data_IF_497435054253
#
_entry.id   IF_497435054253
#
_cell.length_a   1.000
_cell.length_b   1.000
_cell.length_c   1.000
_cell.angle_alpha   90.00
_cell.angle_beta   90.00
_cell.angle_gamma   90.00
#
_symmetry.space_group_name_H-M   'P 1'
#
loop_
_entity.id
_entity.type
_entity.pdbx_description
1 polymer ?
#
# COMPACT_ATOMS: atom_id res chain seq x y z
N UNK A 1 -9.69 2.34 27.10
CA UNK A 1 -8.95 3.46 26.17
C UNK A 1 -9.88 3.62 24.52
N UNK A 2 -10.52 4.27 24.65
CA UNK A 2 -11.72 4.44 23.00
C UNK A 2 -10.80 5.25 22.37
N UNK A 3 -10.07 4.41 21.10
CA UNK A 3 -9.36 4.96 19.93
C UNK A 3 -10.26 5.68 19.35
N UNK A 4 -9.62 7.28 19.22
CA UNK A 4 -10.76 7.98 18.31
C UNK A 4 -10.35 7.90 16.99
N UNK A 5 -11.48 7.61 16.39
CA UNK A 5 -10.69 7.42 14.91
C UNK A 5 -10.49 8.50 14.15
N UNK A 6 -10.95 9.47 14.55
CA UNK A 6 -10.86 11.26 13.90
C UNK A 6 -9.10 11.30 13.88
N UNK A 7 -8.80 10.85 15.35
CA UNK A 7 -7.76 11.44 15.34
C UNK A 7 -6.55 10.47 14.79
N UNK A 8 -7.29 9.13 14.69
CA UNK A 8 -5.74 7.78 14.04
C UNK A 8 -5.94 8.71 12.76
N UNK A 9 -7.35 8.93 11.42
CA UNK A 9 -7.19 9.60 10.75
C UNK A 9 -6.04 10.86 10.64
N UNK A 10 -6.18 11.78 11.60
CA UNK A 10 -5.27 12.36 11.45
C UNK A 10 -3.92 12.35 11.30
N UNK A 11 -3.55 11.53 12.41
CA UNK A 11 -1.74 11.09 12.67
C UNK A 11 -2.05 10.15 11.59
N UNK A 12 -2.47 9.23 10.79
CA UNK A 12 -2.68 8.56 9.61
C UNK A 12 -2.33 9.34 8.46
N UNK A 13 -2.42 10.48 8.04
CA UNK A 13 -2.58 11.15 7.03
C UNK A 13 -0.86 12.16 7.35
N UNK A 14 -0.31 13.13 8.37
CA UNK A 14 0.21 13.32 8.90
C UNK A 14 1.53 12.22 8.58
N UNK A 15 1.77 10.84 9.10
CA UNK A 15 3.06 10.06 8.86
C UNK A 15 2.92 9.63 7.26
N UNK A 16 1.50 9.73 6.62
CA UNK A 16 1.47 9.15 5.36
C UNK A 16 2.26 9.83 4.43
N UNK A 17 2.23 11.34 4.65
CA UNK A 17 3.05 12.43 3.84
C UNK A 17 4.44 12.53 4.46
N UNK A 18 4.86 12.41 5.89
CA UNK A 18 5.77 12.37 6.63
C UNK A 18 6.64 11.49 5.77
N UNK A 19 6.00 10.06 5.81
CA UNK A 19 7.00 9.13 4.85
C UNK A 19 7.45 9.09 3.57
N UNK A 20 6.40 9.49 3.19
CA UNK A 20 6.17 10.16 1.51
C UNK A 20 7.20 10.86 0.82
N UNK A 21 7.41 12.36 2.44
CA UNK A 21 8.61 13.08 2.09
C UNK A 21 10.20 12.15 2.16
N UNK A 22 10.17 11.24 3.49
CA UNK A 22 11.83 10.52 3.54
C UNK A 22 11.66 9.73 2.32
N UNK A 23 11.13 8.95 1.53
CA UNK A 23 11.00 8.20 0.76
C UNK A 23 11.32 9.00 -0.57
N UNK A 24 10.89 10.32 -0.84
CA UNK A 24 10.87 10.93 -2.02
C UNK A 24 12.66 11.97 -1.87
N UNK A 25 13.12 11.87 -0.51
CA UNK A 25 14.29 12.53 -0.31
C UNK A 25 15.41 11.12 -0.55
N UNK A 26 15.29 10.79 0.09
CA UNK A 26 16.21 8.86 -0.09
C UNK A 26 16.17 8.84 -1.34
N UNK A 27 15.31 8.92 -2.12
CA UNK A 27 15.24 8.24 -3.59
C UNK A 27 16.06 9.52 -4.57
N UNK A 28 15.75 11.13 -4.20
CA UNK A 28 16.42 12.13 -4.55
C UNK A 28 18.39 11.94 -5.06
N UNK A 29 18.81 11.29 -3.39
CA UNK A 29 19.78 10.90 -3.00
C UNK A 29 20.50 9.62 -3.82
N UNK A 30 19.54 8.37 -4.21
CA UNK A 30 19.85 7.28 -4.29
C UNK A 30 18.55 7.22 -5.57
N UNK A 31 18.95 7.53 -6.69
CA UNK A 31 18.01 7.73 -8.09
C UNK A 31 18.29 6.16 -8.36
N UNK A 32 18.78 5.33 -8.05
CA UNK A 32 18.92 3.75 -8.56
C UNK A 32 18.26 2.85 -7.58
N UNK A 33 16.79 3.48 -6.83
CA UNK A 33 16.27 3.15 -5.96
C UNK A 33 14.85 2.46 -6.35
N UNK A 34 14.53 1.91 -7.56
CA UNK A 34 13.31 1.87 -8.28
C UNK A 34 12.04 1.48 -7.14
N UNK A 35 11.88 0.96 -6.44
CA UNK A 35 11.43 0.45 -5.14
C UNK A 35 10.77 1.96 -3.79
N UNK A 36 11.82 2.51 -3.95
CA UNK A 36 11.77 3.84 -2.92
C UNK A 36 10.94 5.30 -3.99
N UNK A 37 11.23 5.44 -5.37
CA UNK A 37 10.53 5.94 -5.71
C UNK A 37 8.92 5.64 -6.12
N UNK A 38 8.89 4.22 -6.49
CA UNK A 38 7.28 3.66 -6.71
C UNK A 38 6.50 3.80 -5.09
N UNK A 39 7.03 3.72 -3.82
CA UNK A 39 6.79 3.42 -3.06
C UNK A 39 5.90 5.21 -2.27
N UNK A 40 7.03 6.14 -2.27
CA UNK A 40 6.90 7.47 -2.50
C UNK A 40 5.38 8.00 -3.53
N UNK A 41 5.65 7.17 -4.16
CA UNK A 41 4.35 7.74 -5.69
C UNK A 41 2.75 7.17 -4.55
N UNK A 42 3.36 5.66 -4.13
CA UNK A 42 1.86 5.61 -3.35
C UNK A 42 1.40 6.01 -2.47
N UNK A 43 1.99 6.33 -1.75
CA UNK A 43 2.04 7.30 -0.60
C UNK A 43 1.41 8.63 -0.78
N UNK A 44 2.17 9.18 -1.72
CA UNK A 44 1.36 10.43 -2.69
C UNK A 44 0.18 10.07 -3.16
N UNK A 45 -0.40 9.24 -3.79
CA UNK A 45 -1.47 8.66 -4.04
C UNK A 45 -2.41 8.55 -3.03
N UNK A 46 -2.18 7.79 -1.64
CA UNK A 46 -2.86 7.32 -0.88
C UNK A 46 -3.52 8.44 -0.66
N UNK A 47 -2.83 9.68 -0.24
CA UNK A 47 -2.47 10.96 0.59
C UNK A 47 -3.86 11.87 -0.56
N UNK A 48 -3.35 11.66 -1.43
CA UNK A 48 -4.45 12.63 -2.57
C UNK A 48 -5.93 11.88 -2.78
N UNK A 49 -6.31 10.30 -2.19
CA UNK A 49 -7.38 9.54 -2.34
C UNK A 49 -7.70 9.66 -0.82
N UNK A 50 -6.93 9.81 0.18
CA UNK A 50 -7.83 10.66 1.08
C UNK A 50 -8.31 11.90 1.29
N UNK A 51 -7.34 13.07 0.70
CA UNK A 51 -8.07 14.15 0.47
C UNK A 51 -9.50 14.03 -0.20
N UNK A 52 -9.46 13.66 -1.70
CA UNK A 52 -10.54 13.55 -2.35
C UNK A 52 -11.61 12.84 -1.30
N UNK A 53 -11.62 11.65 -0.45
CA UNK A 53 -12.87 11.61 0.56
C UNK A 53 -12.84 12.84 1.52
N UNK A 54 -12.36 13.48 2.03
CA UNK A 54 -12.38 14.26 2.87
C UNK A 54 -12.92 15.84 2.24
N UNK A 55 -12.79 16.06 0.80
CA UNK A 55 -13.89 17.31 0.63
C UNK A 55 -14.96 17.07 0.28
N UNK A 56 -15.67 15.72 0.44
CA UNK A 56 -16.50 15.27 -0.27
C UNK A 56 -17.66 14.47 1.14
N UNK A 57 -17.22 14.13 2.04
CA UNK A 57 -18.05 13.67 3.62
C UNK A 57 -19.11 14.35 3.53
N UNK A 58 -19.51 15.54 2.90
CA UNK A 58 -20.56 16.26 3.05
C UNK A 58 -21.38 15.98 2.15
N UNK A 59 -21.29 15.06 0.99
CA UNK A 59 -22.32 14.01 0.04
C UNK A 59 -22.36 12.78 -0.03
N UNK A 60 -22.90 12.33 0.25
CA UNK A 60 -22.64 10.61 -0.08
C UNK A 60 -22.86 10.21 -1.05
N UNK A 61 -21.95 10.52 -2.30
CA UNK A 61 -21.60 10.29 -3.61
C UNK A 61 -20.76 9.21 -3.87
N UNK A 62 -21.02 8.40 -4.08
CA UNK A 62 -20.00 7.05 -4.88
C UNK A 62 -19.23 7.23 -5.72
N UNK A 63 -19.14 8.73 -6.27
CA UNK A 63 -17.93 8.85 -7.20
C UNK A 63 -16.79 8.71 -6.73
N UNK A 64 -16.90 9.39 -5.48
CA UNK A 64 -15.69 9.92 -5.05
C UNK A 64 -14.61 8.89 -4.34
N UNK A 65 -15.79 8.06 -3.40
CA UNK A 65 -15.41 7.19 -3.06
C UNK A 65 -14.64 5.96 -3.50
N UNK A 66 -15.09 5.28 -5.02
CA UNK A 66 -14.43 5.23 -6.27
C UNK A 66 -13.03 5.97 -6.87
N UNK A 67 -12.91 7.07 -7.17
CA UNK A 67 -12.08 7.83 -7.35
C UNK A 67 -11.43 7.52 -6.25
N UNK A 68 -11.16 7.51 -5.04
CA UNK A 68 -10.20 7.46 -4.19
C UNK A 68 -9.68 6.20 -3.96
N UNK A 69 -10.48 5.26 -4.15
CA UNK A 69 -10.10 3.87 -3.91
C UNK A 69 -8.87 3.49 -4.90
N UNK A 70 -9.77 3.61 -6.04
CA UNK A 70 -8.64 3.39 -7.63
C UNK A 70 -7.28 4.09 -7.45
N UNK A 71 -7.36 5.65 -6.69
CA UNK A 71 -6.34 5.76 -6.76
C UNK A 71 -4.98 5.22 -5.89
N UNK A 72 -5.56 4.96 -4.78
CA UNK A 72 -5.18 4.18 -3.64
C UNK A 72 -4.36 3.30 -4.30
N UNK A 73 -5.47 1.92 -5.05
CA UNK A 73 -5.26 0.66 -5.67
C UNK A 73 -4.15 0.96 -6.72
N UNK A 74 -4.36 2.29 -7.09
CA UNK A 74 -2.97 2.39 -8.44
C UNK A 74 -1.71 2.21 -7.97
N UNK A 75 -1.60 3.15 -6.95
CA UNK A 75 -0.62 3.47 -6.03
C UNK A 75 0.22 2.49 -5.06
N UNK A 76 -0.26 1.52 -5.13
CA UNK A 76 -0.21 0.00 -4.41
C UNK A 76 -0.04 -1.38 -5.37
N UNK A 77 -0.97 -1.13 -6.85
CA UNK A 77 -0.07 -1.51 -7.73
C UNK A 77 0.52 -1.77 -8.48
N UNK A 78 1.06 -0.17 -8.58
CA UNK A 78 2.26 0.57 -9.20
C UNK A 78 4.21 0.12 -8.42
N UNK A 79 3.70 0.27 -7.25
CA UNK A 79 4.58 -0.37 -5.82
C UNK A 79 4.93 -1.99 -6.07
N UNK A 80 3.98 -2.71 -5.98
CA UNK A 80 4.04 -4.30 -6.40
C UNK A 80 4.88 -4.20 -8.08
N UNK A 81 4.44 -3.90 -8.67
CA UNK A 81 5.26 -4.07 -10.50
C UNK A 81 6.13 -3.56 -10.37
N UNK A 82 6.66 -2.53 -9.46
CA UNK A 82 7.92 -1.60 -9.27
C UNK A 82 8.81 -2.53 -8.69
N UNK A 83 8.93 -3.40 -7.88
CA UNK A 83 9.32 -4.06 -7.01
C UNK A 83 9.59 -5.87 -7.83
N UNK A 84 8.64 -6.40 -8.43
CA UNK A 84 8.69 -7.15 -9.10
C UNK A 84 9.23 -7.24 -11.07
N UNK A 85 9.45 -6.03 -11.16
CA UNK A 85 10.37 -5.47 -12.52
C UNK A 85 11.52 -5.48 -12.02
N UNK A 86 12.34 -4.57 -11.02
CA UNK A 86 13.46 -4.35 -10.57
C UNK A 86 13.95 -6.08 -10.05
N UNK A 87 13.11 -6.38 -9.62
CA UNK A 87 13.49 -7.89 -10.11
C UNK A 87 13.81 -8.68 -10.59
N UNK A 88 13.23 -8.57 -12.20
CA UNK A 88 13.45 -8.96 -13.08
C UNK A 88 14.24 -8.27 -14.00
N UNK A 89 15.31 -6.98 -13.59
CA UNK A 89 16.12 -6.45 -14.45
C UNK A 89 15.53 -5.85 -15.27
N UNK A 90 14.19 -5.32 -15.28
CA UNK A 90 13.11 -4.86 -16.54
C UNK A 90 12.83 -3.76 -15.77
N UNK A 91 12.66 -2.71 -16.83
CA UNK A 91 12.67 -1.03 -16.51
C UNK A 91 11.86 -0.45 -17.46
N UNK A 92 10.81 -1.38 -18.06
CA UNK A 92 9.68 -0.58 -18.83
C UNK A 92 8.93 -0.02 -18.14
N UNK A 93 8.32 1.49 -18.14
CA UNK A 93 7.60 2.35 -17.48
C UNK A 93 6.22 2.38 -17.99
N UNK A 94 6.28 1.93 -19.18
CA UNK A 94 4.90 2.17 -20.38
C UNK A 94 4.28 0.71 -19.59
N UNK A 95 4.79 0.01 -19.48
CA UNK A 95 4.19 -1.45 -19.42
C UNK A 95 3.86 -1.40 -17.85
N UNK A 96 4.66 -1.04 -17.03
CA UNK A 96 4.22 -0.99 -14.84
C UNK A 96 3.00 -0.12 -15.25
N UNK A 97 2.49 1.17 -15.72
CA UNK A 97 1.48 2.45 -15.92
C UNK A 97 0.75 1.36 -16.53
N UNK A 98 0.50 0.68 -17.84
CA UNK A 98 -0.46 -0.23 -17.97
C UNK A 98 -0.98 -1.12 -17.24
N UNK A 99 -0.18 -2.08 -16.77
CA UNK A 99 -0.16 -3.14 -15.79
C UNK A 99 -1.43 -2.47 -14.36
N UNK A 100 -0.57 -1.65 -13.87
CA UNK A 100 -1.36 -1.01 -13.05
C UNK A 100 -2.73 -0.07 -12.46
N UNK A 101 -2.75 0.48 -14.32
CA UNK A 101 -3.86 0.68 -15.14
C UNK A 101 -5.25 0.07 -14.94
N UNK A 102 -4.37 -1.18 -15.55
CA UNK A 102 -5.15 -2.56 -15.71
C UNK A 102 -5.50 -2.97 -14.79
N UNK A 103 -4.81 -3.22 -13.32
CA UNK A 103 -5.44 -3.84 -12.23
C UNK A 103 -6.73 -3.10 -11.41
N UNK A 104 -6.61 -1.77 -11.20
CA UNK A 104 -7.29 -0.78 -11.13
C UNK A 104 -8.85 -0.98 -11.42
N UNK A 105 -8.71 -0.60 -12.94
CA UNK A 105 -9.83 -1.04 -14.11
C UNK A 105 -10.89 -2.54 -13.55
N UNK A 106 -9.78 -3.77 -13.58
CA UNK A 106 -10.67 -4.87 -13.08
C UNK A 106 -11.30 -4.24 -11.53
N UNK A 107 -10.45 -3.69 -11.21
CA UNK A 107 -11.00 -3.09 -9.35
C UNK A 107 -12.16 -2.91 -9.28
N UNK A 108 -12.34 -1.68 -10.45
CA UNK A 108 -13.55 -1.03 -11.09
C UNK A 108 -14.77 -1.43 -11.69
N UNK A 109 -14.22 -2.73 -12.50
CA UNK A 109 -15.56 -3.10 -13.42
C UNK A 109 -16.45 -4.12 -12.06
N UNK A 110 -15.44 -5.01 -11.10
CA UNK A 110 -15.91 -5.58 -9.98
C UNK A 110 -16.36 -5.11 -9.03
N UNK A 111 -16.27 -3.67 -8.66
CA UNK A 111 -17.07 -2.92 -7.78
C UNK A 111 -18.55 -2.05 -8.58
N UNK A 112 -18.60 -2.05 -9.91
CA UNK A 112 -19.69 -2.02 -10.41
C UNK A 112 -20.52 -3.35 -10.79
N UNK A 113 -19.86 -3.92 -10.98
CA UNK A 113 -20.81 -5.68 -10.61
C UNK A 113 -21.89 -5.77 -9.33
N UNK A 114 -20.57 -5.30 -8.21
CA UNK A 114 -21.19 -6.12 -6.88
C UNK A 114 -22.45 -4.93 -6.51
N UNK A 115 -22.27 -3.88 -6.91
CA UNK A 115 -23.09 -2.69 -6.88
C UNK A 115 -24.97 -3.09 -7.55
N UNK A 116 -24.30 -3.19 -9.21
CA UNK A 116 -25.54 -3.71 -9.69
C UNK A 116 -26.00 -4.76 -9.50
N UNK A 117 -25.62 -5.89 -8.86
CA UNK A 117 -26.55 -7.28 -8.33
C UNK A 117 -26.65 -6.60 -6.78
N UNK A 118 -27.06 -5.32 -6.37
CA UNK A 118 -27.65 -4.83 -5.02
C UNK A 118 -26.65 -4.94 -3.82
N UNK A 119 -25.32 -5.40 -3.94
CA UNK A 119 -24.33 -5.26 -2.88
C UNK A 119 -24.54 -4.44 -2.13
N UNK A 120 -24.89 -4.21 -0.38
CA UNK A 120 -24.52 -3.12 -0.10
C UNK A 120 -23.30 -2.49 0.31
N UNK A 121 -22.95 -1.33 0.43
CA UNK A 121 -21.38 -0.47 0.85
C UNK A 121 -20.28 -1.14 1.63
N UNK A 122 -21.01 -1.94 2.47
CA UNK A 122 -19.87 -2.75 3.43
C UNK A 122 -19.52 -3.98 2.30
N UNK A 123 -20.47 -4.55 1.84
CA UNK A 123 -19.84 -5.90 1.05
C UNK A 123 -18.87 -5.13 -0.37
N UNK A 124 -19.69 -4.08 -0.89
CA UNK A 124 -18.75 -3.31 -2.05
C UNK A 124 -17.16 -2.93 -1.37
N UNK A 125 -16.93 -2.74 -0.19
CA UNK A 125 -15.36 -2.10 0.42
C UNK A 125 -14.46 -3.88 0.59
N UNK A 126 -15.81 -5.15 0.46
CA UNK A 126 -14.27 -6.40 0.75
C UNK A 126 -13.05 -6.22 0.14
N UNK A 127 -13.70 -6.31 -1.89
CA UNK A 127 -12.30 -5.94 -2.67
C UNK A 127 -11.65 -5.45 -2.31
N UNK A 128 -11.60 -4.29 -1.93
CA UNK A 128 -10.84 -3.40 -1.97
C UNK A 128 -9.92 -3.50 -0.84
N UNK A 129 -10.50 -4.08 0.60
CA UNK A 129 -9.30 -4.50 1.54
C UNK A 129 -8.68 -5.83 1.05
N UNK A 130 -9.34 -6.31 0.19
CA UNK A 130 -8.65 -7.53 -0.10
C UNK A 130 -7.58 -7.75 -0.83
N UNK A 131 -7.90 -6.28 -2.26
CA UNK A 131 -6.90 -5.87 -3.18
C UNK A 131 -5.69 -5.64 -2.43
N UNK A 132 -5.81 -4.79 -1.89
CA UNK A 132 -5.09 -4.06 -0.63
C UNK A 132 -4.10 -5.21 0.01
N UNK A 133 -4.63 -6.21 0.52
CA UNK A 133 -3.76 -6.94 1.32
C UNK A 133 -3.03 -7.98 0.05
N UNK A 134 -3.31 -8.42 -0.95
CA UNK A 134 -2.79 -9.52 -1.62
C UNK A 134 -1.95 -8.31 -2.31
N UNK A 135 -2.11 -7.18 -2.73
CA UNK A 135 -1.13 -6.21 -2.95
C UNK A 135 0.23 -6.37 -2.54
N UNK A 136 -0.27 -6.06 -1.07
CA UNK A 136 0.90 -5.67 0.39
C UNK A 136 1.97 -7.48 0.71
N UNK A 137 0.51 -8.15 0.27
CA UNK A 137 1.45 -10.07 0.62
C UNK A 137 2.67 -10.12 -1.08
N UNK A 138 2.26 -9.74 -2.03
CA UNK A 138 2.36 -9.86 -3.10
C UNK A 138 4.07 -8.96 -3.54
N UNK A 139 4.02 -7.54 -2.67
CA UNK A 139 4.98 -6.48 -2.42
C UNK A 139 6.11 -7.31 -1.45
N UNK A 140 5.77 -7.83 -0.47
CA UNK A 140 6.52 -8.68 0.72
C UNK A 140 7.03 -9.72 0.08
N UNK A 141 6.43 -10.72 -0.51
CA UNK A 141 7.02 -11.22 -1.40
C UNK A 141 8.11 -11.00 -2.08
N UNK A 142 7.97 -10.08 -3.66
CA UNK A 142 9.02 -9.70 -4.05
C UNK A 142 10.46 -9.17 -3.24
N UNK A 143 10.08 -8.67 -2.32
CA UNK A 143 11.33 -7.87 -1.36
C UNK A 143 11.78 -9.80 -0.95
N UNK A 144 11.37 -10.23 -0.70
CA UNK A 144 11.53 -11.50 0.24
C UNK A 144 12.68 -12.42 -0.71
N UNK A 145 12.34 -12.21 -1.75
CA UNK A 145 12.64 -13.42 -3.17
C UNK A 145 14.04 -12.41 -3.49
N UNK A 146 13.84 -11.12 -3.33
CA UNK A 146 15.14 -10.48 -3.92
C UNK A 146 16.22 -10.56 -2.92
N UNK A 147 16.31 -11.09 -1.75
CA UNK A 147 17.14 -11.49 -0.66
C UNK A 147 18.38 -12.44 -1.30
N UNK A 148 17.83 -13.43 -2.09
CA UNK A 148 18.74 -14.17 -2.74
C UNK A 148 19.61 -13.74 -3.83
N UNK A 149 19.38 -12.59 -4.36
CA UNK A 149 19.96 -11.76 -5.69
C UNK A 149 21.38 -10.57 -5.01
N UNK A 150 21.02 -10.25 -3.75
CA UNK A 150 21.42 -9.10 -2.95
C UNK A 150 21.28 -9.28 -1.04
N UNK A 151 22.63 -9.76 -0.84
CA UNK A 151 22.27 -10.08 1.00
C UNK A 151 22.27 -8.98 1.84
N UNK A 152 21.48 -8.40 1.27
CA UNK A 152 20.68 -6.87 2.30
C UNK A 152 19.99 -7.47 3.58
N UNK A 153 20.66 -6.98 4.49
CA UNK A 153 20.15 -7.21 5.60
C UNK A 153 18.99 -6.71 5.87
N UNK A 154 18.40 -5.55 5.75
CA UNK A 154 17.01 -4.66 5.61
C UNK A 154 16.29 -4.96 4.85
N UNK A 155 16.19 -6.37 4.00
CA UNK A 155 15.06 -6.79 3.33
C UNK A 155 14.13 -7.31 4.32
N UNK A 156 14.63 -8.31 4.93
CA UNK A 156 13.44 -9.39 5.86
C UNK A 156 12.63 -8.42 6.80
N UNK A 157 12.95 -7.11 7.38
CA UNK A 157 11.92 -5.85 8.01
C UNK A 157 11.29 -5.59 7.22
N UNK A 158 11.65 -4.84 6.23
CA UNK A 158 10.94 -4.46 4.90
C UNK A 158 9.46 -5.37 4.68
N UNK A 159 10.01 -6.48 4.00
CA UNK A 159 9.39 -7.71 3.57
C UNK A 159 8.11 -8.05 4.64
N UNK A 160 8.37 -8.04 6.23
CA UNK A 160 7.65 -8.68 7.53
C UNK A 160 6.57 -7.34 7.45
N UNK A 161 7.07 -6.30 7.32
CA UNK A 161 6.17 -4.86 7.46
C UNK A 161 5.43 -4.91 6.57
N UNK A 162 5.48 -5.14 5.08
CA UNK A 162 4.65 -5.59 4.06
C UNK A 162 3.73 -6.34 4.22
N UNK A 163 4.49 -7.53 4.46
CA UNK A 163 3.39 -8.53 4.74
C UNK A 163 2.42 -8.54 6.04
N UNK A 164 3.15 -7.91 7.42
CA UNK A 164 2.17 -7.09 8.08
C UNK A 164 0.93 -6.60 8.04
N UNK A 165 1.15 -5.60 7.04
CA UNK A 165 0.59 -4.40 6.31
C UNK A 165 -0.86 -5.20 5.30
N UNK A 166 -0.13 -6.22 4.56
CA UNK A 166 -0.84 -7.19 3.82
C UNK A 166 -2.21 -7.76 4.69
N UNK A 167 -1.38 -8.67 5.99
CA UNK A 167 -1.96 -9.55 7.01
C UNK A 167 -3.23 -8.35 7.34
N UNK A 168 -3.31 -7.34 7.48
CA UNK A 168 -4.33 -6.57 8.67
C UNK A 168 -5.01 -6.19 7.66
N UNK A 169 -5.00 -5.90 6.32
CA UNK A 169 -6.24 -5.47 4.83
C UNK A 169 -6.75 -7.21 4.92
N UNK A 170 -6.18 -7.96 4.82
CA UNK A 170 -7.02 -9.76 4.81
C UNK A 170 -7.86 -9.74 5.97
N UNK A 171 -7.21 -9.75 6.90
CA UNK A 171 -8.38 -9.36 8.37
C UNK A 171 -9.44 -8.71 8.00
N UNK A 172 -9.19 -7.60 7.92
CA UNK A 172 -10.61 -6.81 7.50
C UNK A 172 -11.22 -7.21 6.12
N UNK A 173 -10.87 -7.29 5.39
CA UNK A 173 -11.42 -8.17 4.02
C UNK A 173 -12.63 -9.47 5.33
N UNK A 174 -12.40 -10.44 6.01
CA UNK A 174 -12.37 -11.02 6.68
C UNK A 174 -13.45 -10.81 7.18
N UNK A 175 -13.05 -10.11 8.48
CA UNK A 175 -14.45 -9.11 9.66
C UNK A 175 -15.50 -8.48 8.68
N UNK A 176 -15.26 -7.94 7.30
CA UNK A 176 -16.54 -7.25 6.85
C UNK A 176 -17.10 -8.23 5.95
N UNK A 177 -16.86 -9.75 5.43
CA UNK A 177 -17.15 -10.84 4.89
C UNK A 177 -18.32 -11.21 5.93
N UNK A 178 -17.51 -11.63 6.96
CA UNK A 178 -18.30 -12.46 7.95
C UNK A 178 -19.05 -11.85 8.88
N UNK A 179 -19.46 -10.16 8.76
CA UNK A 179 -20.27 -9.48 9.04
C UNK A 179 -21.41 -10.05 7.77
N UNK A 180 -21.01 -9.62 7.04
CA UNK A 180 -22.31 -9.66 5.72
C UNK A 180 -22.73 -10.95 5.65
N UNK A 181 -22.33 -11.58 5.72
CA UNK A 181 -22.90 -13.21 5.90
C UNK A 181 -23.40 -13.38 7.30
N UNK A 182 -23.91 -12.78 8.39
CA UNK A 182 -24.44 -12.89 9.67
C UNK A 182 -23.68 -13.87 10.49
N UNK A 183 -22.39 -13.95 10.63
CA UNK A 183 -21.56 -15.01 11.16
C UNK A 183 -21.07 -13.93 12.25
N UNK A 184 -20.93 -12.84 12.16
CA UNK A 184 -20.37 -11.42 13.03
C UNK A 184 -21.42 -10.83 13.50
N UNK A 185 -21.71 -10.22 14.55
CA UNK A 185 -22.45 -9.26 15.20
C UNK A 185 -22.45 -7.86 14.09
N UNK A 186 -24.04 -7.03 13.56
CA UNK A 186 -23.76 -6.08 12.80
C UNK A 186 -22.49 -4.90 13.96
N UNK A 187 -21.71 -4.30 13.00
CA UNK A 187 -20.79 -3.78 13.32
C UNK A 187 -19.79 -3.97 14.14
N UNK A 188 -19.46 -5.24 13.73
CA UNK A 188 -17.99 -5.68 14.21
C UNK A 188 -16.99 -5.22 14.10
N UNK A 189 -17.25 -4.88 12.09
CA UNK A 189 -16.06 -4.12 10.87
C UNK A 189 -16.25 -3.00 11.54
N UNK A 190 -17.04 -2.51 11.93
CA UNK A 190 -16.71 -1.11 12.76
C UNK A 190 -16.04 -0.70 13.33
N UNK A 191 -16.16 -1.39 15.02
CA UNK A 191 -15.63 -2.11 16.08
C UNK A 191 -13.65 -2.16 15.66
N UNK A 192 -13.33 -3.28 14.66
CA UNK A 192 -12.11 -3.53 14.56
C UNK A 192 -11.50 -2.50 13.76
N UNK A 193 -12.52 -1.31 12.60
CA UNK A 193 -11.68 -0.26 12.30
C UNK A 193 -10.64 0.17 12.78
N UNK A 194 -10.81 1.21 13.73
CA UNK A 194 -9.37 1.65 14.51
C UNK A 194 -8.41 1.12 14.38
N UNK A 195 -8.06 0.01 14.98
CA UNK A 195 -6.80 -1.05 15.07
C UNK A 195 -6.30 -1.29 13.68
N UNK A 196 -7.45 -2.02 12.44
CA UNK A 196 -6.85 -2.26 11.08
C UNK A 196 -6.03 -0.45 10.66
N UNK A 197 -6.52 0.91 11.27
CA UNK A 197 -5.84 2.03 10.87
C UNK A 197 -4.89 2.02 11.25
N UNK A 198 -4.91 1.76 13.02
CA UNK A 198 -3.41 1.92 13.88
C UNK A 198 -2.57 0.97 13.00
N UNK A 199 -2.64 -0.50 12.42
CA UNK A 199 -1.91 -1.07 12.14
C UNK A 199 -1.44 -0.47 11.34
N UNK A 200 -1.98 0.19 9.98
CA UNK A 200 -1.98 0.37 9.04
C UNK A 200 -0.83 1.59 9.16
N UNK A 201 -0.85 2.32 9.46
CA UNK A 201 -0.05 3.59 10.16
C UNK A 201 1.57 3.46 10.69
N UNK A 202 1.10 2.33 11.70
CA UNK A 202 2.64 1.43 11.99
C UNK A 202 3.52 0.63 11.11
N UNK A 203 2.62 -0.19 9.74
CA UNK A 203 3.42 -0.46 8.90
C UNK A 203 3.54 0.14 7.96
N UNK A 204 3.22 1.36 7.84
CA UNK A 204 3.48 2.52 6.38
C UNK A 204 4.92 3.00 7.08
N UNK A 205 5.06 3.33 8.36
CA UNK A 205 6.51 3.84 8.91
C UNK A 205 7.55 2.62 8.50
N UNK A 206 7.35 1.54 9.41
CA UNK A 206 7.88 0.56 9.38
C UNK A 206 8.85 0.06 7.85
N UNK A 207 7.58 0.38 6.88
CA UNK A 207 7.84 0.04 5.87
C UNK A 207 8.75 1.02 5.00
N UNK A 208 8.70 2.07 4.94
CA UNK A 208 9.46 3.85 4.85
C UNK A 208 10.55 3.41 5.42
N UNK A 209 10.82 2.99 6.69
CA UNK A 209 11.89 3.50 7.09
C UNK A 209 13.42 2.03 6.27
N UNK A 210 12.41 0.82 6.59
CA UNK A 210 12.86 -0.79 5.57
C UNK A 210 13.33 -0.86 4.46
N UNK A 211 12.51 0.36 3.78
CA UNK A 211 13.21 1.02 2.39
C UNK A 211 13.99 2.10 2.09
N UNK A 212 13.66 2.86 2.89
CA UNK A 212 14.90 3.69 2.95
C UNK A 212 16.25 3.17 3.72
N UNK A 213 16.64 2.19 4.55
CA UNK A 213 17.62 1.47 4.78
C UNK A 213 17.96 0.57 3.95
N UNK A 214 17.14 -0.12 2.67
CA UNK A 214 17.72 -0.91 1.74
C UNK A 214 18.49 -0.23 1.01
N UNK A 215 18.05 1.15 0.52
CA UNK A 215 18.61 1.90 -0.15
C UNK A 215 20.32 2.39 -0.16
N UNK A 216 19.92 2.65 1.79
CA UNK A 216 21.41 3.36 2.01
C UNK A 216 22.32 2.33 1.99
N UNK A 217 21.97 0.64 2.25
CA UNK A 217 22.75 -0.20 2.19
C UNK A 217 23.49 -0.74 0.89
N UNK A 218 22.52 -0.32 -0.38
CA UNK A 218 22.59 -0.74 -1.63
C UNK A 218 23.43 0.43 -2.23
N UNK A 219 24.07 1.80 -1.52
CA UNK A 219 24.73 2.64 -1.85
C UNK A 219 26.01 2.39 -1.77
N UNK A 220 26.29 2.10 -0.11
CA UNK A 220 27.51 1.47 0.53
C UNK A 220 28.01 0.70 0.14
N UNK A 221 27.24 -0.76 -0.25
CA UNK A 221 27.89 -1.62 -1.39
C UNK A 221 28.29 -1.19 -2.88
N UNK A 222 27.80 -0.43 -3.66
CA UNK A 222 28.54 0.20 -5.03
C UNK A 222 29.72 1.11 -4.53
N UNK A 223 29.48 2.16 -3.46
CA UNK A 223 30.98 2.48 -3.41
C UNK A 223 32.32 1.73 -2.84
N UNK A 224 31.82 0.54 -1.89
CA UNK A 224 32.87 -0.04 -1.77
C UNK A 224 34.02 -0.84 -2.68
N UNK A 225 32.75 -1.23 -3.86
CA UNK A 225 32.90 -2.15 -5.01
C UNK A 225 34.00 -0.99 -5.62
N UNK A 226 33.31 0.33 -6.37
CA UNK A 226 34.44 0.84 -7.11
C UNK A 226 35.51 1.50 -6.69
N UNK A 227 35.80 0.76 -4.87
CA UNK A 227 37.35 1.42 -4.12
C UNK A 227 38.20 -0.01 -4.53
N UNK A 228 37.30 -1.11 -4.51
CA UNK A 228 37.70 -2.19 -4.48
C UNK A 228 38.76 -2.60 -5.87
N UNK A 229 37.63 -1.86 -7.20
CA UNK A 229 38.40 -2.11 -8.40
C UNK A 229 39.16 -1.17 -8.65
N UNK A 230 39.74 -0.06 -7.74
CA UNK A 230 41.23 0.69 -8.08
C UNK A 230 42.47 -0.10 -7.16
#
# INVERSE_FOLDING_TARGET
MELNVKTLYQIGGIVTVASAGAALLTWYHHRHAPGLRAWAAALLLTVLGALILRVRIAQADLVPLLAADMVIVTGFAAMWLSLRFANQGRTDLVRLIALAVGISAAFLALFVVLRALGAGRQAASIPFSLLLGLLGLASAWEIWQGRYKDDLHSRLPAALAFAGLGIARVVRAAVLGCEVVHILPPGAAAATHPYTLYATIVFTVVVTYGLVTMANEQAGRREAKLFAGQ
#
